data_IF_410957676418
#
_entry.id   IF_410957676418
#
_cell.length_a   1.000
_cell.length_b   1.000
_cell.length_c   1.000
_cell.angle_alpha   90.00
_cell.angle_beta   90.00
_cell.angle_gamma   90.00
#
_symmetry.space_group_name_H-M   'P 1'
#
loop_
_entity.id
_entity.type
_entity.pdbx_description
1 polymer ?
#
# COMPACT_ATOMS: atom_id res chain seq x y z
N UNK A 1 23.97 -13.70 -33.75
CA UNK A 1 22.37 -13.82 -32.90
C UNK A 1 22.12 -12.96 -31.76
N UNK A 2 20.63 -12.66 -32.44
CA UNK A 2 20.49 -11.13 -31.03
C UNK A 2 20.24 -11.65 -30.24
N UNK A 3 20.35 -10.49 -28.86
CA UNK A 3 20.73 -10.60 -27.51
C UNK A 3 19.20 -10.89 -27.03
N UNK A 4 19.08 -11.55 -25.86
CA UNK A 4 17.89 -12.15 -25.34
C UNK A 4 17.94 -10.81 -23.94
N UNK A 5 17.10 -9.61 -24.01
CA UNK A 5 17.24 -8.81 -23.23
C UNK A 5 16.48 -9.43 -21.82
N UNK A 6 17.36 -9.38 -20.31
CA UNK A 6 17.07 -10.09 -19.14
C UNK A 6 15.80 -8.71 -19.22
N UNK A 7 14.85 -9.28 -19.03
CA UNK A 7 12.88 -8.44 -18.50
C UNK A 7 13.07 -8.71 -17.03
N UNK A 8 13.40 -8.16 -16.89
CA UNK A 8 13.10 -7.73 -15.35
C UNK A 8 11.93 -7.08 -15.15
N UNK A 9 10.94 -7.71 -15.04
CA UNK A 9 9.84 -7.77 -14.92
C UNK A 9 9.44 -7.09 -14.23
N UNK A 10 9.39 -6.14 -13.77
CA UNK A 10 9.04 -5.02 -13.19
C UNK A 10 8.23 -5.39 -11.41
N UNK A 11 8.85 -5.82 -10.62
CA UNK A 11 7.85 -6.84 -9.59
C UNK A 11 7.10 -5.89 -9.01
N UNK A 12 5.71 -5.84 -9.09
CA UNK A 12 4.23 -5.23 -8.97
C UNK A 12 4.34 -5.80 -7.64
N UNK A 13 4.58 -4.60 -6.58
CA UNK A 13 4.63 -4.46 -5.49
C UNK A 13 3.78 -5.76 -4.81
N UNK A 14 3.97 -7.02 -4.18
CA UNK A 14 3.23 -7.99 -3.44
C UNK A 14 1.74 -7.11 -2.64
N UNK A 15 2.42 -6.21 -2.49
CA UNK A 15 1.85 -5.65 -0.89
C UNK A 15 1.60 -4.08 -1.02
N UNK A 16 1.06 -3.63 -0.48
CA UNK A 16 0.57 -1.98 -0.88
C UNK A 16 0.37 -1.60 0.74
N UNK A 17 1.32 -0.12 0.58
CA UNK A 17 1.27 0.40 2.35
C UNK A 17 0.34 1.12 2.72
N UNK A 18 -0.24 1.18 3.82
CA UNK A 18 -1.83 1.70 4.14
C UNK A 18 -1.17 2.97 5.08
N UNK A 19 -2.31 3.84 5.62
CA UNK A 19 -2.24 4.97 6.30
C UNK A 19 -3.24 4.21 7.49
N UNK A 20 -2.79 3.57 8.47
CA UNK A 20 -3.62 3.09 9.53
C UNK A 20 -4.22 3.86 10.09
N UNK A 21 -3.98 4.76 10.54
CA UNK A 21 -4.59 6.02 11.57
C UNK A 21 -5.87 6.99 10.57
N UNK A 22 -5.42 7.33 8.90
CA UNK A 22 -6.05 7.93 7.47
C UNK A 22 -7.37 6.86 7.58
N UNK A 23 -7.36 5.17 7.48
CA UNK A 23 -8.39 4.40 7.53
C UNK A 23 -9.47 4.72 8.40
N UNK A 24 -8.54 4.43 9.69
CA UNK A 24 -9.22 4.59 11.11
C UNK A 24 -10.68 5.72 10.96
N UNK A 25 -9.79 7.27 10.88
CA UNK A 25 -10.76 8.61 10.51
C UNK A 25 -11.81 8.11 9.39
N UNK A 26 -11.39 7.69 8.00
CA UNK A 26 -12.60 7.79 7.09
C UNK A 26 -13.26 6.87 7.79
N UNK A 27 -13.32 5.29 7.96
CA UNK A 27 -14.04 4.61 8.18
C UNK A 27 -15.26 4.74 9.58
N UNK A 28 -14.67 5.70 10.58
CA UNK A 28 -15.46 6.55 11.77
C UNK A 28 -16.53 7.46 10.92
N UNK A 29 -15.92 8.24 10.13
CA UNK A 29 -16.39 9.13 9.72
C UNK A 29 -17.68 9.03 8.72
N UNK A 30 -17.44 7.55 7.86
CA UNK A 30 -18.37 7.30 7.06
C UNK A 30 -19.34 6.13 8.12
N UNK A 31 -19.75 6.38 9.38
CA UNK A 31 -20.13 5.23 9.99
C UNK A 31 -20.42 4.10 9.87
N UNK A 32 -18.88 3.94 10.07
CA UNK A 32 -18.85 2.20 9.53
C UNK A 32 -18.00 1.97 11.24
N UNK A 33 -18.69 0.76 11.65
CA UNK A 33 -18.20 0.06 12.30
C UNK A 33 -17.33 -0.78 12.10
N UNK A 34 -16.23 -1.39 13.61
CA UNK A 34 -15.24 -1.94 12.58
C UNK A 34 -15.64 -3.42 12.78
N UNK A 35 -16.26 -4.03 13.38
CA UNK A 35 -17.18 -5.55 13.02
C UNK A 35 -17.63 -5.52 11.61
N UNK A 36 -18.43 -4.94 10.83
CA UNK A 36 -19.26 -4.84 9.50
C UNK A 36 -18.61 -4.45 9.17
N UNK A 37 -17.63 -3.58 8.92
CA UNK A 37 -16.47 -3.04 8.05
C UNK A 37 -15.54 -4.11 7.63
N UNK A 38 -14.98 -4.58 8.53
CA UNK A 38 -13.94 -6.05 8.43
C UNK A 38 -14.32 -7.00 7.83
N UNK A 39 -16.02 -7.50 7.83
CA UNK A 39 -16.47 -8.28 7.04
C UNK A 39 -16.86 -8.00 6.43
N UNK A 40 -17.19 -6.66 5.53
CA UNK A 40 -17.52 -6.35 4.32
C UNK A 40 -16.32 -6.31 3.33
N UNK A 41 -15.22 -6.31 3.79
CA UNK A 41 -13.78 -5.95 3.25
C UNK A 41 -13.39 -7.64 3.17
N UNK A 42 -13.54 -8.49 4.05
CA UNK A 42 -13.22 -9.84 3.76
C UNK A 42 -12.56 -10.03 4.84
N UNK A 43 -12.07 -9.15 5.62
CA UNK A 43 -10.93 -9.79 7.01
C UNK A 43 -11.61 -10.07 8.37
N UNK A 44 -10.49 -10.30 9.16
CA UNK A 44 -11.09 -10.77 10.50
C UNK A 44 -10.82 -9.31 11.56
N UNK A 45 -11.71 -9.15 12.23
CA UNK A 45 -11.68 -7.76 13.02
C UNK A 45 -10.20 -7.40 13.69
N UNK A 46 -9.59 -8.21 14.60
CA UNK A 46 -8.41 -8.09 15.04
C UNK A 46 -7.60 -8.00 13.74
N UNK A 47 -7.36 -8.16 12.36
CA UNK A 47 -6.07 -7.94 11.72
C UNK A 47 -6.83 -6.57 11.40
N UNK A 48 -7.79 -6.07 10.87
CA UNK A 48 -7.83 -4.72 11.18
C UNK A 48 -7.85 -3.82 11.90
N UNK A 49 -7.67 -4.10 13.02
CA UNK A 49 -7.58 -3.27 14.15
C UNK A 49 -5.69 -2.93 14.28
N UNK A 50 -5.33 -3.88 13.97
CA UNK A 50 -3.72 -3.94 13.88
C UNK A 50 -3.14 -3.19 12.60
N UNK A 51 -3.78 -2.79 11.77
CA UNK A 51 -3.69 -2.30 10.26
C UNK A 51 -4.42 -0.85 10.78
N UNK A 52 -5.26 -0.83 11.32
CA UNK A 52 -5.85 0.84 12.01
C UNK A 52 -4.65 1.43 13.03
N UNK A 53 -3.80 0.73 14.03
CA UNK A 53 -3.04 0.71 14.77
C UNK A 53 -1.55 1.13 13.83
N UNK A 54 -1.15 0.91 12.72
CA UNK A 54 -0.15 0.86 11.81
C UNK A 54 1.06 -0.19 12.31
N UNK A 55 0.52 -1.04 13.24
CA UNK A 55 1.36 -2.39 13.83
C UNK A 55 1.49 -3.38 12.04
N UNK A 56 0.38 -2.94 11.40
CA UNK A 56 0.67 -4.42 10.12
C UNK A 56 0.23 -3.29 8.65
N UNK A 57 0.91 -2.49 8.30
CA UNK A 57 0.63 -1.64 7.23
C UNK A 57 0.64 -2.00 5.60
N UNK A 58 1.12 -3.13 5.99
CA UNK A 58 1.35 -3.57 4.40
C UNK A 58 -0.29 -4.46 3.93
N UNK A 59 -0.92 -4.61 2.74
CA UNK A 59 -2.03 -5.40 2.87
C UNK A 59 -1.80 -6.08 1.49
N UNK A 60 -2.33 -7.01 1.12
CA UNK A 60 -2.52 -7.41 -0.55
C UNK A 60 -3.49 -6.43 -0.86
N UNK A 61 -3.25 -6.38 -2.47
CA UNK A 61 -3.93 -5.20 -3.04
C UNK A 61 -5.42 -5.55 -3.11
N UNK A 62 -5.62 -6.84 -3.46
CA UNK A 62 -7.48 -7.21 -3.07
C UNK A 62 -8.42 -6.81 -1.98
N UNK A 63 -7.21 -7.02 -1.10
CA UNK A 63 -7.75 -6.18 0.46
C UNK A 63 -8.08 -4.59 0.60
N UNK A 64 -6.79 -4.04 -0.17
CA UNK A 64 -7.00 -2.65 -0.40
C UNK A 64 -7.95 -1.92 -1.59
N UNK A 65 -8.48 -2.89 -2.06
CA UNK A 65 -9.35 -2.69 -3.33
C UNK A 65 -10.76 -2.53 -2.39
N UNK A 66 -11.20 -3.74 -1.79
CA UNK A 66 -11.87 -3.95 -0.55
C UNK A 66 -11.94 -2.33 -0.17
N UNK A 67 -11.18 -1.97 0.86
CA UNK A 67 -11.19 -0.88 1.04
C UNK A 67 -11.99 0.78 0.83
N UNK A 68 -11.17 0.51 -0.90
CA UNK A 68 -11.81 1.88 -1.41
C UNK A 68 -13.17 1.61 -1.86
N UNK A 69 -13.52 0.27 -1.63
CA UNK A 69 -14.76 0.31 -2.39
C UNK A 69 -15.79 0.67 -1.06
N UNK A 70 -15.41 0.02 -0.32
CA UNK A 70 -16.29 -0.32 1.08
C UNK A 70 -16.14 1.52 1.91
N UNK A 71 -15.79 2.20 1.28
CA UNK A 71 -15.45 3.37 1.68
C UNK A 71 -16.11 4.64 0.61
N UNK A 72 -16.13 3.84 -0.52
CA UNK A 72 -16.49 4.82 -1.64
C UNK A 72 -14.85 6.01 -1.95
N UNK A 73 -14.21 5.68 -1.70
CA UNK A 73 -12.94 6.29 -2.10
C UNK A 73 -12.76 6.28 -3.60
N UNK A 74 -13.00 7.32 -4.57
CA UNK A 74 -12.16 7.37 -5.53
C UNK A 74 -11.11 8.25 -5.70
N UNK A 75 -10.42 8.96 -4.74
CA UNK A 75 -9.02 8.59 -4.64
C UNK A 75 -7.95 8.11 -3.55
N UNK A 76 -7.64 6.93 -4.66
CA UNK A 76 -6.46 6.25 -3.58
C UNK A 76 -5.58 6.35 -2.67
N UNK A 77 -5.40 7.53 -2.74
CA UNK A 77 -4.27 8.37 -1.90
C UNK A 77 -4.51 8.31 -0.94
N UNK A 78 -5.78 9.09 -0.31
CA UNK A 78 -6.71 8.84 0.80
C UNK A 78 -6.17 8.40 2.11
N UNK A 79 -5.37 7.13 1.70
CA UNK A 79 -5.56 5.86 2.68
C UNK A 79 -4.04 5.31 2.48
N UNK A 80 -3.12 5.69 1.51
CA UNK A 80 -1.60 5.44 1.04
C UNK A 80 -1.07 5.95 2.33
N UNK A 81 0.23 4.63 2.55
CA UNK A 81 0.88 5.30 3.61
C UNK A 81 2.04 6.41 3.51
N UNK A 82 2.19 6.13 1.52
CA UNK A 82 2.98 7.01 1.11
C UNK A 82 2.13 8.07 -0.19
N UNK A 83 0.88 8.93 0.20
CA UNK A 83 0.29 9.53 -0.52
C UNK A 83 1.16 9.84 -2.18
N UNK A 84 2.19 10.57 -1.78
CA UNK A 84 3.14 11.24 -3.10
C UNK A 84 3.78 10.32 -3.87
N UNK A 85 4.60 9.20 -2.90
CA UNK A 85 5.31 8.21 -3.37
C UNK A 85 6.58 9.29 -3.43
N UNK A 86 7.39 9.17 -2.77
CA UNK A 86 9.00 9.20 -3.00
C UNK A 86 9.09 8.66 -3.64
N UNK A 87 9.83 8.74 -4.78
CA UNK A 87 10.42 7.97 -5.51
C UNK A 87 11.58 6.92 -5.05
N UNK A 88 11.33 6.00 -3.81
CA UNK A 88 12.96 5.46 -3.35
C UNK A 88 13.48 4.93 -4.10
N UNK A 89 14.66 5.90 -3.83
CA UNK A 89 16.17 5.76 -4.20
C UNK A 89 16.88 4.67 -4.26
N UNK A 90 16.07 3.32 -4.80
CA UNK A 90 16.46 2.32 -4.82
C UNK A 90 17.18 2.21 -6.38
N UNK A 91 16.80 2.98 -7.61
CA UNK A 91 17.51 3.66 -8.61
C UNK A 91 18.63 4.14 -9.35
N UNK A 92 19.11 4.88 -7.97
CA UNK A 92 19.90 5.56 -7.91
C UNK A 92 20.94 4.32 -8.23
N UNK A 93 21.51 3.66 -8.89
CA UNK A 93 22.87 3.30 -9.14
C UNK A 93 23.98 4.01 -8.72
N UNK A 94 24.34 3.99 -7.98
CA UNK A 94 25.69 5.10 -7.37
C UNK A 94 27.15 4.24 -8.44
N UNK A 95 26.99 4.15 -9.54
CA UNK A 95 27.91 4.08 -10.29
C UNK A 95 29.45 5.27 -9.87
N UNK A 96 29.54 5.30 -8.55
CA UNK A 96 30.67 5.84 -8.40
C UNK A 96 31.92 5.76 -9.20
N UNK A 97 31.80 6.49 -9.74
CA UNK A 97 33.36 6.47 -11.27
C UNK A 97 34.25 7.00 -10.03
N UNK A 98 35.08 5.56 -9.81
CA UNK A 98 36.32 5.67 -9.38
C UNK A 98 36.96 6.51 -10.04
N UNK A 99 37.39 7.78 -9.52
CA UNK A 99 38.54 8.35 -9.44
C UNK A 99 39.75 8.47 -8.56
N UNK A 100 40.29 7.56 -9.63
CA UNK A 100 41.79 7.20 -9.24
C UNK A 100 42.67 7.15 -10.35
N UNK A 101 43.29 8.26 -10.32
CA UNK A 101 44.58 8.93 -10.78
C UNK A 101 45.65 7.85 -10.97
#
# INVERSE_FOLDING_TARGET
>A
MPRLMDMSKGTTPTTIGVNGFALRELRVRSGWDTKPFAATIGISRPYLVRIELGERQRVSPSVFAAMLRALQLKDRRAILADPHGVATDGDIATDDEALSA
#
